data_IF_180988924399
#
_entry.id   IF_180988924399
#
_cell.length_a   1.000
_cell.length_b   1.000
_cell.length_c   1.000
_cell.angle_alpha   90.00
_cell.angle_beta   90.00
_cell.angle_gamma   90.00
#
_symmetry.space_group_name_H-M   'P 1'
#
loop_
_entity.id
_entity.type
_entity.pdbx_description
1 polymer ?
#
# COMPACT_ATOMS: atom_id res chain seq x y z
N UNK A 1 -15.05 4.52 -14.21
CA UNK A 1 -13.48 4.55 -14.31
C UNK A 1 -13.02 4.33 -13.14
N UNK A 2 -11.68 4.15 -13.01
CA UNK A 2 -10.89 4.38 -12.05
C UNK A 2 -10.67 5.74 -11.54
N UNK A 3 -10.56 6.00 -10.32
CA UNK A 3 -10.00 7.21 -9.03
C UNK A 3 -8.88 7.63 -9.99
N UNK A 4 -8.06 7.51 -10.50
CA UNK A 4 -6.90 8.12 -11.49
C UNK A 4 -6.79 8.37 -12.23
N UNK A 5 -8.48 7.94 -13.11
CA UNK A 5 -8.82 8.86 -14.23
C UNK A 5 -9.15 10.32 -14.14
N UNK A 6 -10.23 10.11 -12.52
CA UNK A 6 -10.71 11.21 -12.87
C UNK A 6 -9.93 12.08 -11.92
N UNK A 7 -8.85 11.96 -11.37
CA UNK A 7 -7.51 13.08 -11.30
C UNK A 7 -6.38 13.76 -12.15
N UNK A 8 -6.35 12.42 -13.29
CA UNK A 8 -5.35 12.82 -14.14
C UNK A 8 -4.04 12.28 -13.58
N UNK A 9 -3.78 11.26 -12.11
CA UNK A 9 -2.72 10.88 -11.82
C UNK A 9 -2.40 9.23 -11.59
N UNK A 10 -1.22 8.36 -11.23
CA UNK A 10 -1.45 6.89 -12.19
C UNK A 10 -1.86 6.36 -10.56
N UNK A 11 -2.25 4.95 -10.87
CA UNK A 11 -2.79 4.21 -10.13
C UNK A 11 -1.60 4.07 -8.72
N UNK A 12 -0.22 3.99 -9.03
CA UNK A 12 0.69 3.79 -7.79
C UNK A 12 0.53 5.77 -7.01
N UNK A 13 0.45 6.69 -7.88
CA UNK A 13 0.47 8.30 -7.02
C UNK A 13 -1.13 7.72 -5.70
N UNK A 14 -2.27 7.46 -6.68
CA UNK A 14 -3.39 6.91 -6.19
C UNK A 14 -3.15 6.18 -4.07
N UNK A 15 -2.25 5.45 -4.61
CA UNK A 15 -2.10 3.90 -3.65
C UNK A 15 -1.06 5.09 -2.58
N UNK A 16 -0.13 6.01 -3.38
CA UNK A 16 0.87 6.56 -2.09
C UNK A 16 0.39 7.60 -1.42
N UNK A 17 -0.61 8.37 -2.48
CA UNK A 17 -1.27 9.52 -1.56
C UNK A 17 -2.77 8.75 -0.31
N UNK A 18 -3.29 7.76 -0.24
CA UNK A 18 -3.77 7.19 0.18
C UNK A 18 -3.27 7.07 2.03
N UNK A 19 -1.95 6.26 1.42
CA UNK A 19 -1.51 5.83 2.56
C UNK A 19 -0.95 6.77 3.40
N UNK A 20 -0.62 7.92 2.70
CA UNK A 20 -0.10 9.03 3.30
C UNK A 20 -1.24 10.08 4.07
N UNK A 21 -2.21 10.00 3.69
CA UNK A 21 -2.96 10.58 4.11
C UNK A 21 -3.84 9.91 5.71
N UNK A 22 -3.75 8.48 5.22
CA UNK A 22 -4.10 7.58 6.42
C UNK A 22 -3.07 8.00 7.67
N UNK A 23 -2.06 8.71 7.36
CA UNK A 23 -0.80 8.85 8.74
C UNK A 23 0.10 8.20 8.34
N UNK A 24 0.64 6.94 7.06
CA UNK A 24 2.04 6.50 6.82
C UNK A 24 2.19 6.36 6.15
N UNK A 25 4.26 7.01 6.67
CA UNK A 25 5.11 6.88 5.99
C UNK A 25 5.45 6.17 4.89
N UNK A 26 5.69 6.11 3.37
CA UNK A 26 5.82 5.27 2.28
C UNK A 26 7.08 4.82 1.93
N UNK A 27 7.69 4.15 1.76
CA UNK A 27 8.86 3.66 1.47
C UNK A 27 8.48 3.20 -0.51
N UNK A 28 8.69 4.09 -1.06
CA UNK A 28 7.88 3.54 -2.69
C UNK A 28 10.03 3.05 -3.68
N UNK A 29 9.94 1.93 -3.84
CA UNK A 29 11.18 1.71 -4.48
C UNK A 29 10.44 1.94 -6.42
N UNK A 30 11.69 2.48 -6.85
CA UNK A 30 12.34 2.25 -8.16
C UNK A 30 13.51 2.55 -8.48
N UNK A 31 14.05 2.31 -9.97
CA UNK A 31 14.91 3.03 -10.09
C UNK A 31 15.20 3.80 -11.63
N UNK A 32 14.04 3.84 -12.51
CA UNK A 32 13.17 4.61 -12.97
C UNK A 32 12.94 6.36 -12.81
N UNK A 33 13.72 6.92 -13.48
CA UNK A 33 13.40 8.60 -12.57
C UNK A 33 12.33 9.51 -12.82
N UNK A 34 11.79 8.70 -13.64
CA UNK A 34 10.26 9.84 -14.08
C UNK A 34 9.38 9.35 -12.62
N UNK A 35 9.70 7.72 -12.32
CA UNK A 35 8.79 7.52 -11.69
C UNK A 35 9.14 7.66 -9.81
N UNK A 36 10.25 7.45 -9.52
CA UNK A 36 10.33 7.85 -8.66
C UNK A 36 10.00 9.55 -8.58
N UNK A 37 10.10 10.72 -9.36
CA UNK A 37 9.57 11.98 -9.35
C UNK A 37 7.81 11.92 -9.09
N UNK A 38 7.25 11.03 -9.87
CA UNK A 38 5.99 10.67 -9.80
C UNK A 38 5.62 10.24 -8.51
N UNK A 39 6.19 9.34 -7.82
CA UNK A 39 5.87 8.75 -6.71
C UNK A 39 6.22 10.32 -5.44
N UNK A 40 7.46 10.70 -5.58
CA UNK A 40 6.83 11.94 -4.57
C UNK A 40 6.12 12.92 -4.87
N UNK A 41 5.75 13.37 -6.39
CA UNK A 41 4.85 13.95 -6.04
C UNK A 41 3.07 13.40 -6.10
N UNK A 42 3.19 12.40 -5.34
CA UNK A 42 1.74 11.76 -5.06
C UNK A 42 2.32 12.13 -3.42
N UNK A 43 2.45 13.20 -3.00
CA UNK A 43 2.81 13.63 -1.43
C UNK A 43 1.72 14.83 -1.72
N UNK A 44 1.68 15.52 -2.97
CA UNK A 44 0.79 16.53 -2.99
C UNK A 44 -1.05 16.30 -3.37
N UNK A 45 -1.08 15.16 -3.59
CA UNK A 45 -2.46 14.75 -4.26
C UNK A 45 -3.55 14.48 -2.46
N UNK A 46 -4.13 15.56 -2.36
CA UNK A 46 -5.34 14.86 -1.94
C UNK A 46 -6.85 14.21 -2.27
N UNK A 47 -6.85 12.88 -1.67
CA UNK A 47 -8.31 12.25 -1.88
C UNK A 47 -9.22 12.54 -0.94
N UNK A 48 -10.39 13.14 -1.78
CA UNK A 48 -11.72 12.99 -0.91
C UNK A 48 -12.50 11.67 -0.12
N UNK A 49 -13.38 12.19 1.02
CA UNK A 49 -13.76 11.15 1.79
C UNK A 49 -13.96 9.90 1.12
N UNK A 50 -14.69 10.45 0.08
CA UNK A 50 -15.78 9.52 -0.56
C UNK A 50 -14.66 8.54 -1.48
N UNK A 51 -13.47 8.83 -1.99
CA UNK A 51 -12.19 8.34 -2.91
C UNK A 51 -11.51 7.23 -1.64
N UNK A 52 -11.62 7.89 -1.06
CA UNK A 52 -11.09 7.22 0.43
C UNK A 52 -11.77 5.98 1.12
N UNK A 53 -13.11 6.37 1.09
CA UNK A 53 -13.75 5.48 1.74
C UNK A 53 -13.89 4.01 0.24
N UNK A 54 -14.18 4.51 -0.67
CA UNK A 54 -14.40 3.38 -2.17
C UNK A 54 -12.94 2.36 -1.82
N UNK A 55 -11.69 3.08 -1.72
CA UNK A 55 -9.89 2.48 -1.62
C UNK A 55 -10.31 1.72 -0.23
N UNK A 56 -10.84 2.19 0.41
CA UNK A 56 -10.72 1.31 2.06
C UNK A 56 -11.85 -0.66 1.73
N UNK A 57 -12.48 0.07 0.57
CA UNK A 57 -13.68 -1.21 0.33
C UNK A 57 -13.08 -2.04 -0.33
N UNK A 58 -11.65 -2.12 -1.15
CA UNK A 58 -10.77 -3.15 -1.57
C UNK A 58 -10.27 -3.86 -0.58
N UNK A 59 -10.19 -3.46 0.70
CA UNK A 59 -9.28 -4.42 1.99
C UNK A 59 -9.68 -5.73 1.36
N UNK A 60 -8.99 -6.81 1.46
CA UNK A 60 -9.22 -8.09 1.30
C UNK A 60 -8.86 -9.14 2.55
N UNK A 61 -8.01 -8.08 3.40
CA UNK A 61 -7.34 -8.92 4.53
C UNK A 61 -6.22 -9.96 4.37
N UNK A 62 -5.41 -9.45 3.24
CA UNK A 62 -4.46 -10.03 2.25
C UNK A 62 -2.92 -9.42 2.68
N UNK A 63 -2.10 -10.34 2.68
CA UNK A 63 -0.83 -10.34 3.19
C UNK A 63 -0.22 -10.78 2.03
N UNK A 64 0.90 -9.55 1.11
CA UNK A 64 1.70 -10.15 0.08
C UNK A 64 2.74 -10.48 0.54
N UNK A 65 3.49 -10.25 1.59
CA UNK A 65 4.85 -10.78 2.72
C UNK A 65 3.94 -12.02 3.13
N UNK A 66 4.10 -13.16 3.60
CA UNK A 66 3.22 -14.41 4.12
C UNK A 66 3.85 -14.24 5.66
N UNK A 67 5.35 -13.95 5.51
CA UNK A 67 6.63 -14.37 6.52
C UNK A 67 6.52 -15.73 6.69
N UNK A 68 6.41 -16.78 6.05
CA UNK A 68 6.53 -18.31 6.44
C UNK A 68 8.21 -18.96 5.54
N UNK A 69 8.69 -17.78 5.23
CA UNK A 69 10.34 -18.33 5.29
C UNK A 69 10.72 -18.07 6.34
N UNK A 70 10.35 -17.52 7.83
CA UNK A 70 10.62 -17.42 8.75
C UNK A 70 9.90 -19.09 9.71
N UNK A 71 9.77 -19.80 9.08
CA UNK A 71 9.10 -20.76 9.56
C UNK A 71 10.04 -22.06 9.14
N UNK A 72 11.18 -21.99 9.61
CA UNK A 72 12.29 -22.71 9.05
C UNK A 72 12.29 -23.60 9.92
N UNK A 73 13.21 -24.95 10.18
CA UNK A 73 13.09 -26.21 10.82
C UNK A 73 13.80 -25.24 12.39
N UNK A 74 13.42 -25.77 13.47
CA UNK A 74 14.28 -25.03 14.98
C UNK A 74 13.62 -23.55 14.80
N UNK A 75 12.69 -22.97 13.97
CA UNK A 75 12.01 -21.54 14.35
C UNK A 75 11.02 -21.76 15.11
N UNK A 76 11.23 -20.58 16.06
CA UNK A 76 9.92 -21.10 17.23
C UNK A 76 8.86 -20.14 16.52
N UNK A 77 8.53 -19.84 15.50
CA UNK A 77 7.41 -19.68 14.40
C UNK A 77 6.88 -20.20 13.62
N UNK A 78 5.70 -20.31 13.38
CA UNK A 78 4.80 -21.12 12.98
C UNK A 78 3.12 -20.32 12.22
N UNK A 79 2.80 -21.27 11.06
CA UNK A 79 1.42 -19.47 10.46
C UNK A 79 0.64 -19.74 11.80
N UNK A 80 0.38 -20.13 12.71
CA UNK A 80 -0.80 -19.98 13.72
C UNK A 80 -0.61 -18.41 14.50
N UNK A 81 1.36 -18.44 14.62
CA UNK A 81 1.41 -17.35 16.05
C UNK A 81 2.68 -16.25 15.10
N UNK A 82 2.70 -16.42 13.83
CA UNK A 82 3.27 -15.60 12.87
C UNK A 82 2.75 -13.81 13.25
N UNK A 83 1.70 -13.61 13.06
CA UNK A 83 0.64 -12.58 12.83
C UNK A 83 -0.46 -12.68 13.82
N UNK A 84 -0.22 -13.56 14.89
CA UNK A 84 -1.28 -13.34 16.24
C UNK A 84 -2.44 -12.93 16.11
N UNK A 85 -2.84 -13.57 14.44
CA UNK A 85 -4.44 -13.14 13.84
C UNK A 85 -4.88 -14.83 14.39
N UNK A 86 -5.59 -15.24 15.28
CA UNK A 86 -6.60 -16.27 15.71
C UNK A 86 -7.80 -16.14 14.73
#
# INVERSE_FOLDING_TARGET
MGLQAEQGCSAAQVLLAQAIQRGTVTIPKSVNPERLEQNLRAADITLTDSEMAKIALLDRHYRYVSGEFWMMPGSPYTLQNLWDEI
#
